data_IF_729031831403
#
_entry.id   IF_729031831403
#
_cell.length_a   1.000
_cell.length_b   1.000
_cell.length_c   1.000
_cell.angle_alpha   90.00
_cell.angle_beta   90.00
_cell.angle_gamma   90.00
#
_symmetry.space_group_name_H-M   'P 1'
#
loop_
_entity.id
_entity.type
_entity.pdbx_description
1 polymer ?
#
# COMPACT_ATOMS: atom_id res chain seq x y z
N UNK A 1 -28.19 -20.84 -28.04
CA UNK A 1 -28.92 -20.20 -26.89
C UNK A 1 -28.67 -18.51 -27.49
N UNK A 2 -27.88 -17.97 -28.14
CA UNK A 2 -28.05 -16.66 -29.02
C UNK A 2 -29.06 -16.83 -29.84
N UNK A 3 -29.22 -17.55 -30.65
CA UNK A 3 -30.02 -17.89 -31.80
C UNK A 3 -31.75 -18.37 -31.89
N UNK A 4 -31.79 -19.01 -30.17
CA UNK A 4 -32.71 -18.85 -29.72
C UNK A 4 -34.02 -18.15 -29.78
N UNK A 5 -33.68 -16.43 -29.32
CA UNK A 5 -35.20 -15.67 -29.85
C UNK A 5 -35.09 -15.28 -31.59
N UNK A 6 -34.06 -15.36 -32.46
CA UNK A 6 -34.06 -15.36 -33.70
C UNK A 6 -35.71 -16.44 -34.29
N UNK A 7 -36.19 -16.87 -33.50
CA UNK A 7 -36.69 -18.21 -34.21
C UNK A 7 -37.91 -17.99 -32.78
N UNK A 8 -38.11 -17.62 -31.71
CA UNK A 8 -38.91 -17.88 -30.62
C UNK A 8 -38.85 -16.55 -30.14
N UNK A 9 -40.43 -16.05 -29.66
CA UNK A 9 -40.41 -15.09 -29.04
C UNK A 9 -41.48 -15.54 -27.43
N UNK A 10 -40.94 -15.08 -26.19
CA UNK A 10 -41.57 -15.47 -24.95
C UNK A 10 -42.86 -14.42 -24.57
N UNK A 11 -44.12 -14.75 -24.95
CA UNK A 11 -45.62 -14.59 -24.54
C UNK A 11 -45.87 -14.66 -22.97
N UNK A 12 -45.79 -13.34 -22.63
CA UNK A 12 -45.45 -13.35 -21.13
C UNK A 12 -47.16 -13.45 -20.46
N UNK A 13 -48.18 -13.22 -21.04
CA UNK A 13 -49.36 -13.36 -20.63
C UNK A 13 -49.98 -14.97 -21.37
N UNK A 14 -49.51 -15.53 -21.71
CA UNK A 14 -49.83 -16.65 -21.80
C UNK A 14 -48.86 -17.95 -21.65
N UNK A 15 -47.50 -17.45 -21.16
CA UNK A 15 -46.30 -18.18 -20.44
C UNK A 15 -46.27 -19.19 -21.60
N UNK A 16 -46.02 -19.11 -22.21
CA UNK A 16 -45.24 -19.91 -23.94
C UNK A 16 -44.63 -19.10 -24.77
N UNK A 17 -43.61 -19.73 -25.16
CA UNK A 17 -42.84 -19.57 -26.22
C UNK A 17 -43.88 -19.59 -27.21
N UNK A 18 -43.52 -18.59 -28.58
CA UNK A 18 -44.09 -18.82 -29.53
C UNK A 18 -42.65 -18.39 -30.83
N UNK A 19 -43.75 -18.76 -31.81
CA UNK A 19 -42.56 -18.70 -33.45
C UNK A 19 -42.63 -18.02 -33.66
N UNK A 20 -41.70 -16.30 -33.52
CA UNK A 20 -41.40 -14.98 -34.25
C UNK A 20 -41.45 -15.05 -36.01
N UNK A 21 -42.61 -14.21 -35.61
CA UNK A 21 -43.19 -13.74 -37.49
C UNK A 21 -42.90 -12.53 -37.47
N UNK A 22 -41.91 -11.84 -36.91
CA UNK A 22 -41.29 -10.29 -36.61
C UNK A 22 -39.60 -10.57 -37.51
N UNK A 23 -39.51 -9.32 -37.03
CA UNK A 23 -37.75 -9.45 -37.58
C UNK A 23 -36.73 -9.90 -36.65
N UNK A 24 -36.20 -10.77 -37.25
CA UNK A 24 -34.97 -11.34 -36.66
C UNK A 24 -34.66 -10.60 -35.58
N UNK A 25 -34.20 -11.57 -34.29
CA UNK A 25 -33.12 -10.43 -32.86
C UNK A 25 -32.41 -11.29 -32.34
N UNK A 26 -31.14 -11.18 -32.08
CA UNK A 26 -30.41 -11.74 -31.77
C UNK A 26 -30.55 -11.56 -30.08
N UNK A 27 -30.90 -12.48 -29.30
CA UNK A 27 -30.53 -12.73 -27.70
C UNK A 27 -29.70 -11.79 -27.50
N UNK A 28 -29.58 -10.99 -26.32
CA UNK A 28 -29.18 -10.42 -25.50
C UNK A 28 -28.28 -11.05 -24.01
N UNK A 29 -26.97 -11.53 -24.32
CA UNK A 29 -26.39 -12.66 -23.50
C UNK A 29 -26.34 -11.74 -22.22
N UNK A 30 -26.89 -11.57 -20.95
CA UNK A 30 -25.92 -11.11 -19.96
C UNK A 30 -24.09 -11.30 -19.78
N UNK A 31 -23.48 -10.57 -19.71
CA UNK A 31 -22.22 -11.17 -19.38
C UNK A 31 -22.19 -11.40 -17.54
N UNK A 32 -21.86 -12.59 -17.18
CA UNK A 32 -21.65 -13.28 -15.92
C UNK A 32 -19.98 -12.43 -15.34
N UNK A 33 -20.27 -11.58 -14.62
CA UNK A 33 -18.99 -11.46 -13.97
C UNK A 33 -17.98 -12.76 -13.68
N UNK A 34 -16.59 -12.90 -13.65
CA UNK A 34 -15.79 -13.82 -12.68
C UNK A 34 -16.14 -14.32 -11.25
N UNK A 35 -16.47 -13.10 -10.47
CA UNK A 35 -16.82 -13.55 -9.50
C UNK A 35 -18.28 -13.82 -8.85
N UNK A 36 -19.00 -14.38 -10.01
CA UNK A 36 -20.48 -15.17 -9.75
C UNK A 36 -20.02 -16.05 -9.28
N UNK A 37 -19.02 -16.67 -9.24
CA UNK A 37 -19.44 -18.32 -9.37
C UNK A 37 -19.30 -19.24 -10.24
N UNK A 38 -20.47 -20.57 -10.16
CA UNK A 38 -20.76 -21.12 -11.22
C UNK A 38 -21.59 -21.04 -11.78
N UNK A 39 -22.33 -19.78 -11.99
CA UNK A 39 -23.14 -18.88 -12.91
C UNK A 39 -22.21 -18.08 -14.17
N UNK A 40 -20.84 -17.91 -13.38
CA UNK A 40 -19.88 -17.45 -14.71
C UNK A 40 -19.73 -18.62 -15.62
N UNK A 41 -19.39 -19.57 -15.25
CA UNK A 41 -19.00 -20.59 -15.76
C UNK A 41 -20.12 -21.25 -16.43
N UNK A 42 -21.40 -21.74 -15.80
CA UNK A 42 -22.13 -21.81 -16.54
C UNK A 42 -22.60 -21.06 -17.75
N UNK A 43 -22.50 -19.85 -17.76
CA UNK A 43 -22.44 -18.73 -19.04
C UNK A 43 -21.66 -19.30 -19.79
N UNK A 44 -20.25 -19.01 -19.85
CA UNK A 44 -19.49 -19.72 -21.01
C UNK A 44 -19.88 -20.93 -21.58
N UNK A 45 -20.37 -22.39 -21.06
CA UNK A 45 -20.91 -23.33 -21.46
C UNK A 45 -21.94 -23.08 -22.13
N UNK A 46 -22.62 -22.21 -21.84
CA UNK A 46 -23.77 -21.86 -22.78
C UNK A 46 -23.53 -21.30 -23.75
N UNK A 47 -22.45 -20.54 -24.45
CA UNK A 47 -21.74 -20.31 -25.14
C UNK A 47 -21.92 -21.09 -26.52
N UNK A 48 -21.13 -22.09 -25.57
CA UNK A 48 -20.41 -23.01 -26.76
C UNK A 48 -20.90 -24.77 -26.97
N UNK A 49 -21.92 -24.73 -25.57
CA UNK A 49 -22.49 -26.32 -26.07
C UNK A 49 -23.98 -25.85 -26.67
N UNK A 50 -23.98 -27.08 -27.99
CA UNK A 50 -24.97 -26.49 -28.70
C UNK A 50 -26.43 -27.60 -28.52
N UNK A 51 -27.63 -27.34 -27.67
CA UNK A 51 -28.68 -27.79 -27.71
C UNK A 51 -28.83 -28.98 -26.76
N UNK A 52 -28.19 -28.61 -25.21
CA UNK A 52 -28.38 -29.02 -24.28
C UNK A 52 -29.73 -29.21 -23.65
N UNK A 53 -30.12 -30.16 -23.35
CA UNK A 53 -31.49 -30.97 -23.05
C UNK A 53 -31.73 -30.61 -21.19
N UNK A 54 -30.48 -30.86 -20.11
CA UNK A 54 -30.58 -30.64 -19.13
C UNK A 54 -28.88 -29.90 -19.11
N UNK A 55 -29.19 -29.90 -17.57
CA UNK A 55 -27.93 -29.43 -16.78
C UNK A 55 -26.58 -30.17 -16.83
N UNK A 56 -26.81 -31.76 -16.64
CA UNK A 56 -25.57 -32.57 -17.03
C UNK A 56 -25.02 -32.70 -18.35
N UNK A 57 -25.83 -32.54 -19.08
CA UNK A 57 -25.43 -32.07 -20.74
C UNK A 57 -24.47 -31.65 -20.90
N UNK A 58 -24.73 -30.27 -20.04
CA UNK A 58 -23.86 -28.77 -20.20
C UNK A 58 -22.36 -29.03 -19.92
N UNK A 59 -22.69 -30.15 -18.26
CA UNK A 59 -20.96 -30.49 -18.06
C UNK A 59 -20.68 -31.65 -18.41
N UNK A 60 -20.83 -32.51 -19.58
CA UNK A 60 -20.61 -33.27 -20.28
C UNK A 60 -19.93 -33.00 -21.69
N UNK A 61 -18.31 -33.05 -21.66
CA UNK A 61 -17.32 -32.89 -22.33
C UNK A 61 -16.71 -34.38 -22.96
N UNK A 62 -16.61 -34.71 -24.39
CA UNK A 62 -16.31 -35.96 -25.10
C UNK A 62 -16.97 -37.29 -24.56
N UNK A 63 -18.31 -37.31 -23.97
CA UNK A 63 -18.73 -37.98 -22.95
C UNK A 63 -18.46 -38.53 -21.53
N UNK A 64 -17.38 -37.43 -21.23
CA UNK A 64 -16.97 -37.56 -19.61
C UNK A 64 -18.11 -36.47 -18.75
N UNK A 65 -18.79 -36.41 -17.91
CA UNK A 65 -19.67 -35.98 -17.09
C UNK A 65 -18.60 -35.39 -16.21
N UNK A 66 -18.47 -33.96 -15.74
CA UNK A 66 -17.31 -33.09 -14.81
C UNK A 66 -18.04 -32.92 -13.64
N UNK A 67 -17.99 -32.80 -12.32
CA UNK A 67 -18.60 -32.75 -11.34
C UNK A 67 -19.13 -30.86 -11.31
N UNK A 68 -18.42 -30.26 -12.08
CA UNK A 68 -18.67 -28.56 -11.43
C UNK A 68 -18.41 -28.27 -12.84
N UNK A 69 -18.76 -26.99 -13.33
CA UNK A 69 -19.27 -26.24 -14.52
C UNK A 69 -17.77 -25.62 -14.44
N UNK A 70 -17.19 -25.68 -13.73
CA UNK A 70 -15.93 -24.82 -13.81
C UNK A 70 -14.81 -26.07 -14.78
N UNK A 71 -14.59 -27.63 -13.90
CA UNK A 71 -14.09 -28.32 -14.77
C UNK A 71 -14.37 -28.83 -16.13
N UNK A 72 -15.55 -29.05 -16.19
CA UNK A 72 -16.34 -29.06 -17.86
C UNK A 72 -15.82 -27.57 -18.67
N UNK A 73 -15.84 -26.45 -18.30
CA UNK A 73 -15.11 -25.14 -19.03
C UNK A 73 -13.48 -25.83 -19.53
N UNK A 74 -12.65 -25.87 -18.76
CA UNK A 74 -11.08 -26.67 -18.04
C UNK A 74 -11.37 -27.30 -19.65
N UNK A 75 -12.23 -28.68 -19.22
CA UNK A 75 -12.09 -29.90 -20.29
C UNK A 75 -12.29 -29.46 -21.61
N UNK A 76 -12.87 -28.16 -21.71
CA UNK A 76 -12.99 -27.50 -22.85
C UNK A 76 -11.94 -26.43 -23.79
N UNK A 77 -10.95 -26.33 -22.99
CA UNK A 77 -10.08 -25.07 -22.71
C UNK A 77 -10.78 -23.83 -22.90
N UNK A 78 -11.70 -23.67 -22.09
CA UNK A 78 -12.58 -22.41 -22.41
C UNK A 78 -11.64 -21.15 -20.99
N UNK A 79 -11.47 -21.87 -20.21
CA UNK A 79 -10.42 -21.44 -19.42
C UNK A 79 -8.64 -21.18 -19.90
N UNK A 80 -8.35 -20.65 -19.55
CA UNK A 80 -6.97 -20.14 -19.60
C UNK A 80 -6.60 -20.89 -18.80
N UNK A 81 -5.34 -21.92 -18.32
CA UNK A 81 -5.09 -21.83 -17.55
C UNK A 81 -3.83 -21.16 -16.92
N UNK A 82 -3.92 -20.88 -15.83
CA UNK A 82 -3.03 -19.92 -15.02
C UNK A 82 -1.66 -19.98 -15.32
N UNK A 83 -1.12 -21.00 -16.30
CA UNK A 83 0.28 -21.22 -16.79
C UNK A 83 1.07 -19.59 -16.96
N UNK A 84 0.35 -18.95 -17.70
CA UNK A 84 1.06 -17.60 -18.14
C UNK A 84 1.53 -17.07 -17.02
N UNK A 85 0.48 -16.88 -15.60
CA UNK A 85 0.67 -15.95 -14.35
C UNK A 85 2.06 -17.12 -13.42
N UNK A 86 2.22 -18.31 -13.78
CA UNK A 86 3.08 -18.94 -13.64
C UNK A 86 4.50 -18.74 -14.22
N UNK A 87 4.70 -18.23 -15.26
CA UNK A 87 5.75 -18.27 -16.15
C UNK A 87 5.97 -16.85 -16.04
N UNK A 88 5.07 -16.10 -15.76
CA UNK A 88 5.22 -14.47 -15.12
C UNK A 88 6.70 -14.50 -14.08
N UNK A 89 5.76 -15.35 -12.92
CA UNK A 89 6.45 -15.50 -11.67
C UNK A 89 7.90 -16.10 -11.72
N UNK A 90 7.77 -16.96 -12.74
CA UNK A 90 9.22 -17.81 -12.41
C UNK A 90 10.25 -16.98 -13.34
N UNK A 91 9.80 -16.33 -14.54
CA UNK A 91 10.70 -15.36 -15.16
C UNK A 91 11.21 -14.24 -13.87
N UNK A 92 10.13 -13.75 -13.55
CA UNK A 92 10.15 -12.49 -12.28
C UNK A 92 11.37 -13.05 -11.36
N UNK A 93 11.46 -14.35 -11.15
CA UNK A 93 12.63 -15.00 -10.06
C UNK A 93 13.81 -14.45 -10.26
N UNK A 94 14.27 -14.49 -11.53
CA UNK A 94 15.72 -14.39 -12.10
C UNK A 94 16.02 -13.09 -11.71
N UNK A 95 15.60 -12.35 -11.38
CA UNK A 95 15.61 -10.80 -10.89
C UNK A 95 15.24 -10.15 -10.21
N UNK A 96 14.14 -10.54 -8.98
CA UNK A 96 13.02 -9.79 -8.70
C UNK A 96 13.73 -10.64 -6.89
N UNK A 97 13.73 -9.87 -5.75
CA UNK A 97 13.57 -9.93 -4.53
C UNK A 97 12.34 -10.92 -4.36
N UNK A 98 12.02 -11.49 -3.04
CA UNK A 98 10.96 -12.26 -2.32
C UNK A 98 10.00 -11.30 -2.48
N UNK A 99 10.26 -10.12 -1.76
CA UNK A 99 9.42 -9.18 -1.90
C UNK A 99 8.11 -8.44 -2.87
N UNK A 100 9.45 -8.35 -3.91
CA UNK A 100 8.60 -7.89 -5.17
C UNK A 100 7.93 -8.50 -5.51
N UNK A 101 8.36 -10.45 -6.03
CA UNK A 101 7.56 -11.40 -6.54
C UNK A 101 6.28 -11.10 -5.17
N UNK A 102 6.18 -11.21 -4.47
CA UNK A 102 5.06 -11.00 -3.48
C UNK A 102 4.17 -9.79 -4.19
N UNK A 103 4.61 -9.11 -4.35
CA UNK A 103 4.11 -7.57 -4.64
C UNK A 103 3.34 -7.95 -6.35
N UNK A 104 4.08 -8.68 -7.16
CA UNK A 104 3.87 -9.37 -8.15
C UNK A 104 2.56 -9.96 -8.18
N UNK A 105 2.58 -10.93 -7.55
CA UNK A 105 2.12 -11.98 -7.08
C UNK A 105 0.29 -11.28 -6.34
N UNK A 106 0.22 -10.43 -5.47
CA UNK A 106 -0.58 -9.17 -5.43
C UNK A 106 -1.42 -9.09 -6.62
N UNK A 107 -0.31 -8.16 -7.41
CA UNK A 107 -1.26 -7.78 -8.48
C UNK A 107 -1.84 -8.69 -9.19
N UNK A 108 -1.20 -9.77 -9.60
CA UNK A 108 -1.93 -10.61 -10.64
C UNK A 108 -3.13 -11.00 -9.73
N UNK A 109 -3.16 -11.12 -8.19
CA UNK A 109 -4.78 -11.90 -7.86
C UNK A 109 -5.75 -10.53 -7.70
N UNK A 110 -5.24 -9.39 -7.68
CA UNK A 110 -5.95 -7.97 -7.89
C UNK A 110 -6.58 -7.52 -9.40
N UNK A 111 -5.55 -7.88 -9.81
CA UNK A 111 -6.05 -7.04 -11.37
C UNK A 111 -6.11 -7.97 -12.71
N UNK A 112 -5.78 -9.11 -12.28
CA UNK A 112 -5.95 -10.45 -13.47
C UNK A 112 -6.96 -11.30 -13.29
N UNK A 113 -7.54 -12.47 -13.83
CA UNK A 113 -8.02 -12.96 -13.97
C UNK A 113 -7.84 -14.04 -13.74
N UNK A 114 -7.13 -14.73 -12.25
CA UNK A 114 -6.73 -15.64 -11.86
C UNK A 114 -8.34 -16.87 -11.78
N UNK A 115 -7.65 -18.04 -12.15
CA UNK A 115 -8.91 -18.84 -12.34
C UNK A 115 -8.69 -19.95 -11.04
N UNK A 116 -7.79 -19.95 -10.46
CA UNK A 116 -7.31 -20.99 -9.30
C UNK A 116 -6.05 -20.05 -8.54
N UNK A 117 -6.73 -19.21 -7.66
CA UNK A 117 -5.25 -18.44 -6.73
C UNK A 117 -4.61 -19.32 -5.66
N UNK A 118 -5.20 -20.41 -5.23
CA UNK A 118 -4.63 -21.35 -4.61
C UNK A 118 -3.75 -22.67 -5.26
N UNK A 119 -3.68 -22.75 -6.67
CA UNK A 119 -2.89 -23.94 -7.71
C UNK A 119 -1.76 -22.36 -7.77
N UNK A 120 -2.23 -21.63 -7.83
CA UNK A 120 -1.09 -20.22 -8.23
C UNK A 120 -0.16 -20.94 -6.72
N UNK A 121 -0.53 -20.14 -5.83
CA UNK A 121 0.20 -19.90 -4.78
C UNK A 121 1.01 -21.52 -4.34
N UNK A 122 0.11 -22.71 -4.44
CA UNK A 122 1.03 -23.93 -4.18
C UNK A 122 2.32 -24.60 -5.14
N UNK A 123 1.83 -23.56 -6.45
CA UNK A 123 2.86 -24.44 -7.25
C UNK A 123 4.35 -22.89 -6.84
N UNK A 124 3.95 -21.64 -6.58
CA UNK A 124 5.22 -20.81 -6.13
C UNK A 124 5.54 -20.21 -5.22
N UNK A 125 5.27 -20.89 -3.91
CA UNK A 125 4.99 -20.79 -2.21
C UNK A 125 6.57 -20.48 -2.11
N UNK A 126 7.45 -21.47 -2.55
CA UNK A 126 9.10 -21.61 -2.67
C UNK A 126 9.46 -20.04 -2.91
N UNK A 127 9.51 -19.62 -3.96
CA UNK A 127 9.77 -18.48 -4.59
C UNK A 127 9.83 -17.67 -3.93
N UNK A 128 8.01 -17.31 -3.92
CA UNK A 128 7.90 -16.13 -2.74
C UNK A 128 7.84 -16.33 -1.61
N UNK A 129 8.58 -17.39 -0.80
CA UNK A 129 8.92 -17.29 0.22
C UNK A 129 10.61 -17.84 0.85
N UNK A 130 11.19 -17.73 -0.66
CA UNK A 130 12.90 -17.48 -0.15
C UNK A 130 13.37 -16.66 0.46
N UNK A 131 13.30 -15.49 0.40
CA UNK A 131 14.39 -14.66 1.34
C UNK A 131 13.80 -14.32 2.51
N UNK A 132 12.45 -15.00 3.21
CA UNK A 132 11.81 -14.98 4.49
C UNK A 132 12.80 -15.91 5.17
N UNK A 133 13.51 -16.94 5.70
CA UNK A 133 14.45 -17.57 6.11
C UNK A 133 15.35 -16.72 6.55
N UNK A 134 16.48 -16.15 5.66
CA UNK A 134 17.72 -15.20 6.05
C UNK A 134 16.72 -13.95 6.57
N UNK A 135 15.66 -13.64 6.83
CA UNK A 135 15.56 -12.31 7.29
C UNK A 135 15.22 -12.34 9.04
N UNK A 136 14.47 -13.80 8.68
CA UNK A 136 14.23 -14.14 10.30
C UNK A 136 15.15 -14.71 11.07
N UNK A 137 16.49 -14.87 10.24
CA UNK A 137 17.94 -15.08 11.05
C UNK A 137 18.08 -13.76 11.29
N UNK A 138 18.27 -12.93 10.64
CA UNK A 138 18.66 -11.45 10.76
C UNK A 138 17.78 -10.74 11.38
N UNK A 139 16.74 -11.02 11.91
CA UNK A 139 15.84 -9.99 12.85
C UNK A 139 15.73 -10.82 14.50
N UNK A 140 16.15 -11.95 13.97
CA UNK A 140 16.09 -13.02 15.42
C UNK A 140 17.15 -13.18 16.22
N UNK A 141 18.15 -12.54 15.29
CA UNK A 141 19.58 -12.62 15.28
C UNK A 141 20.21 -14.09 15.51
N UNK A 142 19.29 -14.70 15.07
CA UNK A 142 19.86 -16.65 15.32
C UNK A 142 19.99 -16.73 14.31
N UNK A 143 21.04 -17.01 14.11
CA UNK A 143 21.86 -17.92 12.80
C UNK A 143 21.59 -19.12 12.36
N UNK A 144 21.17 -19.91 13.59
CA UNK A 144 20.88 -21.27 12.81
C UNK A 144 19.22 -21.36 13.13
N UNK A 145 18.62 -20.45 13.11
CA UNK A 145 16.89 -20.45 12.87
C UNK A 145 16.43 -21.50 11.59
N UNK A 146 16.15 -22.55 12.06
CA UNK A 146 14.97 -23.29 11.00
C UNK A 146 14.01 -23.02 11.02
N UNK A 147 13.31 -22.97 10.11
CA UNK A 147 11.93 -23.04 9.69
C UNK A 147 11.14 -24.17 8.60
N UNK A 148 10.18 -24.69 9.15
CA UNK A 148 9.79 -25.88 8.69
C UNK A 148 8.70 -25.17 7.05
N UNK A 149 8.65 -25.89 6.30
CA UNK A 149 7.66 -25.60 5.00
C UNK A 149 6.13 -25.21 5.25
N UNK A 150 6.06 -25.56 6.30
CA UNK A 150 4.63 -25.08 7.21
C UNK A 150 4.47 -23.70 7.70
N UNK A 151 5.50 -23.24 8.58
CA UNK A 151 5.89 -21.89 8.94
C UNK A 151 6.75 -20.51 7.77
N UNK A 152 7.27 -21.32 6.93
CA UNK A 152 7.83 -20.48 5.46
C UNK A 152 6.50 -20.21 4.90
N UNK A 153 5.43 -21.20 4.81
CA UNK A 153 4.29 -20.83 4.01
C UNK A 153 3.45 -20.00 4.65
N UNK A 154 3.28 -19.72 5.57
CA UNK A 154 2.79 -19.38 6.61
C UNK A 154 3.02 -18.05 7.03
N UNK A 155 4.37 -17.75 6.84
CA UNK A 155 5.16 -15.81 6.30
C UNK A 155 4.84 -15.83 5.27
N UNK A 156 4.77 -16.50 4.26
CA UNK A 156 4.65 -15.89 2.57
C UNK A 156 3.22 -15.54 2.84
N UNK A 157 1.78 -16.29 2.99
CA UNK A 157 0.79 -15.86 3.10
C UNK A 157 0.77 -14.39 4.43
N UNK A 158 0.95 -14.30 4.99
CA UNK A 158 1.19 -13.37 5.94
C UNK A 158 1.46 -12.27 5.47
N UNK A 159 2.61 -12.04 4.81
CA UNK A 159 3.37 -10.70 3.98
C UNK A 159 2.68 -10.33 2.76
N UNK A 160 1.94 -11.55 2.50
CA UNK A 160 1.11 -10.99 1.37
C UNK A 160 -0.24 -10.64 1.32
N UNK A 161 -0.88 -11.00 2.53
CA UNK A 161 -2.03 -10.32 3.37
C UNK A 161 -1.97 -8.76 3.66
N UNK A 162 -0.81 -8.69 4.37
CA UNK A 162 0.05 -7.45 4.59
C UNK A 162 0.44 -6.27 3.16
N UNK A 163 0.30 -6.97 2.28
CA UNK A 163 0.47 -5.89 0.93
C UNK A 163 -0.66 -5.82 0.35
N UNK A 164 -1.88 -6.90 0.82
CA UNK A 164 -3.08 -6.59 0.30
C UNK A 164 -4.06 -5.75 0.91
N UNK A 165 -3.71 -5.48 2.06
CA UNK A 165 -4.27 -4.49 2.99
C UNK A 165 -3.86 -3.26 2.80
N UNK A 166 -2.87 -3.04 2.24
CA UNK A 166 -2.35 -1.44 1.86
C UNK A 166 -3.48 -1.39 0.69
N UNK A 167 -3.82 -1.80 -0.12
CA UNK A 167 -5.06 -1.74 -0.81
C UNK A 167 -6.22 -1.98 -0.70
N UNK A 168 -6.99 -1.66 0.47
CA UNK A 168 -7.83 -2.03 1.51
C UNK A 168 -8.34 -4.12 0.81
N UNK A 169 -7.60 -4.78 0.58
CA UNK A 169 -8.14 -5.94 1.07
C UNK A 169 -7.75 -7.00 1.44
N UNK A 170 -7.92 -7.93 1.18
CA UNK A 170 -7.18 -8.99 2.88
C UNK A 170 -7.16 -10.16 2.01
N UNK A 171 -6.59 -11.65 2.48
CA UNK A 171 -6.68 -12.62 1.78
C UNK A 171 -7.90 -13.59 1.83
N UNK A 172 -8.80 -12.83 3.01
CA UNK A 172 -10.22 -13.21 3.12
C UNK A 172 -10.79 -13.04 1.73
N UNK A 173 -10.94 -11.87 0.86
CA UNK A 173 -11.95 -11.74 -0.56
C UNK A 173 -11.53 -12.81 -1.27
N UNK A 174 -10.45 -13.70 -1.00
CA UNK A 174 -9.85 -14.94 -2.09
C UNK A 174 -10.53 -15.74 -1.23
N UNK A 175 -11.67 -16.54 -1.37
CA UNK A 175 -12.21 -17.68 -0.45
C UNK A 175 -11.65 -19.50 -0.54
N UNK A 176 -10.64 -19.27 -1.79
CA UNK A 176 -9.54 -20.20 -2.10
C UNK A 176 -8.05 -20.24 -1.42
N UNK A 177 -7.99 -18.97 -1.18
CA UNK A 177 -6.65 -19.05 -0.33
C UNK A 177 -6.69 -19.37 0.98
N UNK A 178 -5.42 -20.15 1.55
CA UNK A 178 -5.17 -19.65 3.04
C UNK A 178 -5.22 -18.55 3.64
N UNK A 179 -5.44 -19.05 5.53
CA UNK A 179 -5.28 -18.05 5.93
C UNK A 179 -4.36 -17.88 6.77
N UNK A 180 -3.15 -17.27 6.94
CA UNK A 180 -2.10 -17.23 7.51
C UNK A 180 -2.38 -17.53 9.44
N UNK A 181 -2.36 -18.63 10.07
CA UNK A 181 -1.87 -18.02 11.35
C UNK A 181 -1.36 -17.42 11.79
N UNK A 182 -1.42 -16.51 12.75
CA UNK A 182 -0.55 -15.28 13.45
C UNK A 182 0.28 -16.29 14.18
N UNK A 183 -0.28 -17.49 14.99
CA UNK A 183 0.35 -17.80 16.25
C UNK A 183 1.75 -18.92 15.96
N UNK A 184 1.11 -19.41 14.83
CA UNK A 184 2.45 -19.91 14.22
C UNK A 184 3.76 -19.22 13.84
N UNK A 185 4.02 -17.89 13.89
CA UNK A 185 4.55 -16.76 13.35
C UNK A 185 5.71 -16.89 15.00
N UNK A 186 6.86 -17.04 14.49
CA UNK A 186 7.78 -17.42 15.82
C UNK A 186 7.92 -16.32 16.17
N UNK A 187 8.17 -15.39 15.70
CA UNK A 187 8.41 -13.23 16.62
C UNK A 187 7.01 -12.73 16.39
N UNK A 188 6.04 -12.10 17.57
CA UNK A 188 5.22 -11.58 17.64
C UNK A 188 5.33 -10.07 17.26
N UNK A 189 6.84 -9.70 16.81
CA UNK A 189 7.33 -8.60 16.72
C UNK A 189 6.72 -7.54 15.78
N UNK A 190 6.45 -6.36 15.72
CA UNK A 190 5.75 -5.42 15.06
C UNK A 190 6.92 -5.08 13.55
N UNK A 191 6.72 -5.49 12.83
CA UNK A 191 7.83 -5.65 11.48
C UNK A 191 7.73 -4.45 11.19
N UNK A 192 6.88 -3.43 11.68
CA UNK A 192 7.27 -1.98 10.63
C UNK A 192 8.16 -1.19 11.87
N UNK A 193 8.48 -1.44 12.79
CA UNK A 193 9.36 -1.33 13.86
C UNK A 193 10.59 -2.00 13.63
N UNK A 194 10.72 -2.93 13.36
CA UNK A 194 11.72 -3.52 12.77
C UNK A 194 12.34 -3.33 11.86
N UNK A 195 11.70 -2.99 10.95
CA UNK A 195 12.16 -2.63 9.41
C UNK A 195 12.83 -1.32 10.02
N UNK A 196 12.46 -0.32 10.32
CA UNK A 196 12.83 1.01 11.19
C UNK A 196 13.72 1.28 12.13
N UNK A 197 14.02 -0.30 12.73
CA UNK A 197 15.60 -0.63 13.36
C UNK A 197 16.33 -0.87 12.97
N UNK A 198 16.59 -1.62 11.61
CA UNK A 198 16.62 -2.73 11.14
C UNK A 198 17.99 -2.20 10.37
N UNK A 199 18.62 -0.51 10.58
CA UNK A 199 19.47 -0.23 9.85
C UNK A 199 20.88 -0.03 10.61
N UNK A 200 22.02 0.05 9.58
CA UNK A 200 22.97 -0.52 10.45
C UNK A 200 23.74 0.61 10.98
N UNK A 201 23.80 0.71 12.77
CA UNK A 201 23.99 2.05 12.90
C UNK A 201 25.35 2.57 13.15
N UNK A 202 26.49 1.58 12.94
CA UNK A 202 27.48 2.11 13.23
C UNK A 202 28.09 2.75 11.56
N UNK A 203 27.12 2.37 10.51
CA UNK A 203 27.57 3.31 9.34
C UNK A 203 27.04 4.82 9.18
N UNK A 204 25.31 4.35 9.89
CA UNK A 204 24.70 5.18 10.28
C UNK A 204 25.50 6.42 10.86
N UNK A 205 26.27 6.58 11.57
CA UNK A 205 27.12 7.25 12.47
C UNK A 205 28.34 7.87 12.16
N UNK A 206 28.92 6.96 10.53
CA UNK A 206 29.97 7.83 10.18
C UNK A 206 29.03 8.51 8.90
N UNK A 207 27.71 8.26 8.03
CA UNK A 207 27.23 8.89 7.46
C UNK A 207 26.64 10.43 8.20
N UNK A 208 26.36 10.37 9.08
CA UNK A 208 26.29 11.63 10.21
C UNK A 208 27.51 12.61 10.16
N UNK A 209 28.37 11.73 10.92
CA UNK A 209 29.33 12.76 11.12
C UNK A 209 30.01 13.71 9.78
N UNK A 210 29.60 12.93 8.88
CA UNK A 210 30.29 13.40 7.10
C UNK A 210 29.25 14.42 6.52
N UNK A 211 28.30 14.40 6.91
CA UNK A 211 26.95 14.79 6.90
C UNK A 211 27.05 16.61 7.75
N UNK A 212 26.79 16.14 9.00
CA UNK A 212 26.82 17.06 10.01
C UNK A 212 28.23 18.28 9.42
N UNK A 213 29.54 17.62 9.45
CA UNK A 213 30.23 18.94 8.77
C UNK A 213 30.13 19.79 7.40
N UNK A 214 29.57 19.07 6.98
CA UNK A 214 28.94 19.56 5.39
C UNK A 214 27.55 20.58 5.52
N UNK A 215 27.21 20.77 6.42
CA UNK A 215 26.09 21.94 7.11
C UNK A 215 26.39 22.82 6.87
N UNK A 216 25.68 23.88 6.19
CA UNK A 216 26.36 25.87 6.22
C UNK A 216 25.55 26.03 7.45
N UNK A 217 25.83 27.28 7.47
CA UNK A 217 24.79 28.08 9.15
C UNK A 217 23.74 27.83 9.19
N UNK A 218 22.77 27.95 8.01
CA UNK A 218 21.39 28.24 7.71
C UNK A 218 20.81 27.21 8.22
N UNK A 219 21.54 25.84 7.75
CA UNK A 219 21.59 24.56 7.90
C UNK A 219 21.43 23.87 9.18
N UNK A 220 22.72 24.50 9.92
CA UNK A 220 23.21 23.91 11.74
C UNK A 220 22.02 24.54 12.36
N UNK A 221 21.74 25.50 12.34
CA UNK A 221 20.84 26.22 13.20
C UNK A 221 19.37 25.61 12.87
N UNK A 222 18.80 25.19 11.99
CA UNK A 222 17.57 24.30 11.73
C UNK A 222 17.71 23.14 12.22
N UNK A 223 19.24 22.77 12.05
CA UNK A 223 19.34 21.01 12.54
C UNK A 223 19.65 20.97 13.99
N UNK A 224 20.15 22.12 14.35
CA UNK A 224 20.13 21.85 16.04
C UNK A 224 18.96 22.23 16.96
N UNK A 225 17.87 23.22 16.22
CA UNK A 225 16.58 23.37 16.82
C UNK A 225 15.59 21.99 16.95
N UNK A 226 15.90 21.50 15.39
CA UNK A 226 15.24 19.79 15.65
C UNK A 226 15.71 18.95 16.76
N UNK A 227 16.49 18.46 16.24
CA UNK A 227 17.37 17.87 16.82
C UNK A 227 17.78 18.17 18.65
N UNK A 228 17.48 19.56 19.11
CA UNK A 228 17.20 19.89 20.39
C UNK A 228 15.60 19.69 20.72
N UNK A 229 13.95 19.00 20.05
CA UNK A 229 13.10 19.50 19.95
C UNK A 229 13.07 17.64 20.39
N UNK A 230 13.70 16.84 19.37
CA UNK A 230 13.73 15.33 18.98
C UNK A 230 14.21 14.90 20.47
N UNK A 231 15.49 15.45 21.14
CA UNK A 231 16.27 14.82 22.20
C UNK A 231 15.79 15.25 23.45
N UNK A 232 14.82 16.54 23.60
CA UNK A 232 14.49 16.89 25.05
C UNK A 232 12.87 16.35 24.64
N UNK A 233 12.34 15.13 23.70
CA UNK A 233 11.18 15.11 23.53
C UNK A 233 9.93 15.61 24.34
N UNK A 234 10.06 17.32 23.65
CA UNK A 234 9.19 18.61 23.55
C UNK A 234 8.18 18.47 22.24
N UNK A 235 8.47 17.67 21.82
CA UNK A 235 7.53 18.14 20.10
C UNK A 235 7.81 19.28 19.22
N UNK A 236 6.88 19.05 18.35
CA UNK A 236 7.18 20.43 17.84
C UNK A 236 6.95 20.18 16.57
N UNK A 237 6.21 21.51 15.46
CA UNK A 237 6.13 21.58 14.20
C UNK A 237 6.99 22.66 13.77
N UNK A 238 7.41 22.13 12.54
CA UNK A 238 8.55 22.85 11.69
C UNK A 238 8.24 23.03 10.68
N UNK A 239 8.71 23.99 9.60
CA UNK A 239 8.47 24.29 8.09
C UNK A 239 9.76 24.75 7.99
N UNK A 240 10.39 23.77 6.95
CA UNK A 240 11.54 24.10 6.38
C UNK A 240 11.45 24.76 4.69
N UNK A 241 11.33 25.85 4.68
CA UNK A 241 11.65 26.50 3.49
C UNK A 241 12.35 26.44 2.89
N UNK A 242 12.39 26.48 1.14
CA UNK A 242 13.65 26.44 0.60
C UNK A 242 13.34 26.13 -0.87
N UNK A 243 14.20 27.00 -1.84
CA UNK A 243 14.06 26.64 -2.84
C UNK A 243 14.57 25.37 -3.05
N UNK A 244 14.34 25.19 -4.61
CA UNK A 244 15.33 23.95 -5.55
C UNK A 244 16.52 24.14 -5.25
N UNK A 245 17.36 23.49 -5.03
CA UNK A 245 19.19 23.71 -4.55
C UNK A 245 19.52 24.32 -3.37
N UNK A 246 18.33 24.39 -2.30
CA UNK A 246 18.66 25.14 -1.25
C UNK A 246 19.68 24.04 -0.49
N UNK A 247 19.33 22.53 -0.72
CA UNK A 247 20.23 22.05 0.18
C UNK A 247 18.88 20.76 1.15
N UNK A 248 17.66 21.52 1.38
CA UNK A 248 16.91 20.66 1.89
C UNK A 248 16.76 18.96 2.40
N UNK A 249 17.22 18.55 0.99
CA UNK A 249 17.44 16.90 1.01
C UNK A 249 19.05 16.38 1.83
N UNK A 250 19.77 17.47 1.51
CA UNK A 250 20.92 17.20 2.26
C UNK A 250 20.63 17.48 4.17
N UNK A 251 20.21 18.38 4.43
CA UNK A 251 19.35 18.47 5.56
C UNK A 251 19.02 17.13 6.26
N UNK A 252 17.95 16.79 5.38
CA UNK A 252 16.61 15.72 5.68
C UNK A 252 17.70 14.41 5.87
N UNK A 253 18.87 14.19 4.88
CA UNK A 253 19.78 12.99 5.61
C UNK A 253 20.34 12.92 6.78
N UNK A 254 20.80 14.33 6.55
CA UNK A 254 21.46 14.36 8.31
C UNK A 254 20.81 14.42 9.50
N UNK A 255 19.35 14.71 9.42
CA UNK A 255 18.70 14.73 10.52
C UNK A 255 18.48 13.09 10.59
N UNK A 256 18.12 12.51 9.57
CA UNK A 256 17.58 10.86 9.59
C UNK A 256 19.16 10.15 9.80
N UNK A 257 19.78 10.61 9.85
CA UNK A 257 21.05 9.89 10.04
C UNK A 257 21.35 9.83 11.60
N UNK A 258 21.61 11.12 12.18
CA UNK A 258 21.53 11.42 13.32
C UNK A 258 20.77 10.74 14.49
N UNK A 259 19.19 11.01 13.74
CA UNK A 259 18.10 10.32 14.65
C UNK A 259 17.88 8.28 14.87
N UNK A 260 18.46 7.85 13.47
CA UNK A 260 18.62 6.67 13.31
C UNK A 260 19.87 5.82 13.96
N UNK A 261 21.16 7.05 13.71
CA UNK A 261 22.55 6.07 14.34
C UNK A 261 22.37 6.47 16.24
N UNK A 262 20.93 6.61 16.93
CA UNK A 262 20.97 6.86 18.48
C UNK A 262 19.79 5.65 18.23
N UNK A 263 19.36 5.00 17.21
CA UNK A 263 18.35 4.03 17.72
C UNK A 263 16.82 4.34 17.96
N UNK A 264 16.95 5.37 17.68
CA UNK A 264 15.46 6.22 17.48
C UNK A 264 15.04 5.72 15.96
N UNK A 265 13.16 5.68 16.03
CA UNK A 265 12.55 5.81 14.87
C UNK A 265 12.50 7.00 14.32
N UNK A 266 12.86 7.46 13.20
CA UNK A 266 12.50 8.79 12.14
C UNK A 266 12.05 7.95 10.82
N UNK A 267 10.69 8.93 10.83
CA UNK A 267 9.87 8.29 9.64
C UNK A 267 9.74 9.49 8.23
N UNK A 268 10.56 8.98 7.18
CA UNK A 268 10.66 9.80 6.08
C UNK A 268 9.46 9.53 5.25
N UNK A 269 8.55 10.86 4.97
CA UNK A 269 7.57 10.68 4.02
C UNK A 269 7.89 11.76 3.08
N UNK A 270 6.88 11.71 2.15
CA UNK A 270 6.57 13.01 1.06
C UNK A 270 5.26 12.80 0.52
N UNK A 271 4.80 14.03 -0.35
CA UNK A 271 3.79 14.08 -0.84
C UNK A 271 3.71 13.34 -2.43
N UNK A 272 4.92 12.90 -2.85
CA UNK A 272 5.06 13.11 -4.50
C UNK A 272 5.62 11.28 -3.86
N UNK A 273 5.19 10.31 -5.05
CA UNK A 273 6.33 9.09 -5.13
C UNK A 273 7.77 9.46 -5.52
N UNK A 274 7.96 10.10 -6.32
CA UNK A 274 9.52 10.90 -6.48
C UNK A 274 10.10 11.81 -5.73
N UNK A 275 9.76 12.11 -5.01
CA UNK A 275 10.14 13.03 -3.65
C UNK A 275 10.64 11.67 -2.94
N UNK A 276 9.38 10.90 -1.94
CA UNK A 276 9.74 9.75 -1.42
C UNK A 276 10.95 9.06 -1.50
N UNK A 277 11.78 8.83 -3.05
CA UNK A 277 12.45 7.88 -3.33
C UNK A 277 13.79 8.78 -3.00
N UNK A 278 14.03 10.04 -3.06
CA UNK A 278 15.20 11.32 -3.04
C UNK A 278 15.43 10.79 -1.01
N UNK A 279 14.38 10.46 -0.49
CA UNK A 279 14.54 10.09 1.14
C UNK A 279 15.17 8.75 1.49
N UNK A 280 15.95 8.73 2.31
CA UNK A 280 16.57 7.12 3.05
C UNK A 280 15.19 7.12 3.93
N UNK A 281 14.86 5.57 3.11
CA UNK A 281 13.57 4.50 3.68
C UNK A 281 12.31 5.67 3.19
N UNK A 282 12.14 6.42 2.49
CA UNK A 282 11.14 7.66 2.43
C UNK A 282 9.75 6.92 1.70
N UNK A 283 8.70 7.01 1.84
CA UNK A 283 7.27 6.75 1.60
C UNK A 283 6.50 7.80 0.96
N UNK A 284 5.57 7.23 0.28
CA UNK A 284 4.55 8.25 0.38
C UNK A 284 3.32 8.74 1.43
N UNK A 285 3.55 9.54 2.02
CA UNK A 285 2.70 10.29 3.19
C UNK A 285 1.21 9.55 3.36
N UNK A 286 0.64 9.58 2.08
CA UNK A 286 -0.83 8.59 1.79
C UNK A 286 -0.63 7.17 2.40
N UNK A 287 0.10 6.66 2.26
CA UNK A 287 0.32 5.18 2.07
C UNK A 287 1.16 5.07 3.06
N UNK A 288 1.78 5.76 3.97
CA UNK A 288 2.46 5.55 5.95
C UNK A 288 1.13 5.72 6.09
N UNK A 289 0.75 6.60 6.20
CA UNK A 289 -0.55 7.41 7.45
C UNK A 289 -1.72 6.35 7.35
N UNK A 290 -1.92 5.92 5.83
CA UNK A 290 -3.65 5.28 5.65
C UNK A 290 -4.48 6.79 5.56
N UNK A 291 -3.34 7.75 5.15
CA UNK A 291 -4.75 8.67 4.40
C UNK A 291 -6.10 8.70 3.37
N UNK A 292 -7.11 8.87 3.92
CA UNK A 292 -8.04 8.79 2.88
C UNK A 292 -7.73 9.36 1.49
N UNK A 293 -8.20 8.93 0.15
CA UNK A 293 -8.08 9.70 -0.99
C UNK A 293 -8.71 10.90 -0.71
N UNK A 294 -10.11 10.89 -0.78
CA UNK A 294 -11.21 12.02 -0.31
C UNK A 294 -10.80 12.40 1.28
N UNK A 295 -10.35 13.70 1.60
CA UNK A 295 -9.98 13.90 2.82
C UNK A 295 -11.35 15.29 3.07
N UNK A 296 -11.75 15.14 3.77
CA UNK A 296 -12.33 16.33 4.55
C UNK A 296 -12.15 17.06 5.65
N UNK A 297 -12.56 17.84 6.16
CA UNK A 297 -12.12 18.57 7.71
C UNK A 297 -12.20 17.65 8.62
N UNK A 298 -13.11 16.59 8.50
CA UNK A 298 -13.24 15.66 9.19
C UNK A 298 -13.02 14.57 9.52
N UNK A 299 -12.05 14.07 8.69
CA UNK A 299 -11.44 12.62 7.84
C UNK A 299 -10.12 12.54 9.20
N UNK A 300 -10.65 11.43 9.36
CA UNK A 300 -9.42 10.58 10.07
C UNK A 300 -8.45 9.69 9.28
N UNK A 301 -7.03 9.34 9.53
CA UNK A 301 -6.38 8.29 8.74
C UNK A 301 -7.28 6.60 9.48
N UNK A 302 -6.87 5.83 8.70
CA UNK A 302 -8.18 4.73 8.72
C UNK A 302 -6.75 3.71 9.66
N UNK A 303 -6.20 4.36 10.76
CA UNK A 303 -5.24 3.46 11.20
C UNK A 303 -6.33 3.55 13.44
N UNK A 304 -5.94 2.10 13.44
CA UNK A 304 -6.64 1.47 14.43
C UNK A 304 -5.98 1.07 16.07
N UNK A 305 -6.35 1.78 16.59
CA UNK A 305 -5.50 1.32 17.96
C UNK A 305 -5.33 -0.41 18.10
N UNK A 306 -3.86 -0.56 18.36
CA UNK A 306 -3.00 -1.72 18.75
C UNK A 306 -2.86 -2.62 17.14
N UNK A 307 -2.84 -1.62 16.64
CA UNK A 307 -2.41 -2.08 15.11
C UNK A 307 -0.70 -2.01 15.11
N UNK A 308 -0.37 -2.66 13.66
CA UNK A 308 1.58 -2.11 13.80
C UNK A 308 1.58 -1.05 13.52
N UNK A 309 1.02 -0.48 12.64
CA UNK A 309 1.41 1.26 12.33
C UNK A 309 0.72 1.94 13.28
N UNK A 310 -0.41 1.68 14.39
CA UNK A 310 -0.42 2.45 15.48
C UNK A 310 0.58 2.31 16.59
N UNK A 311 1.27 1.29 16.78
CA UNK A 311 3.05 0.93 17.72
C UNK A 311 3.74 1.66 16.72
N UNK A 312 3.87 1.77 15.84
CA UNK A 312 5.13 2.29 15.00
C UNK A 312 4.92 3.97 15.29
N UNK A 313 3.95 4.22 15.11
CA UNK A 313 3.38 5.79 15.22
C UNK A 313 3.86 6.02 16.64
N UNK A 314 3.55 5.15 17.96
CA UNK A 314 3.81 5.50 18.75
C UNK A 314 5.01 5.47 19.53
N UNK A 315 6.29 4.88 18.65
CA UNK A 315 7.73 4.59 18.92
C UNK A 315 8.57 6.13 17.99
N UNK A 316 7.74 6.27 17.66
CA UNK A 316 8.22 7.36 16.39
C UNK A 316 8.65 8.77 17.01
N UNK A 317 10.08 8.88 16.60
CA UNK A 317 10.50 10.13 17.58
C UNK A 317 10.61 11.27 16.62
N UNK A 318 10.30 11.14 15.11
CA UNK A 318 10.19 12.22 14.33
C UNK A 318 9.66 11.86 12.78
N UNK A 319 8.95 12.83 12.45
CA UNK A 319 8.53 12.62 11.10
C UNK A 319 8.42 13.87 10.37
N UNK A 320 9.53 13.50 9.58
CA UNK A 320 9.90 14.18 8.25
C UNK A 320 8.85 14.14 7.02
N UNK A 321 8.58 15.09 6.77
CA UNK A 321 7.40 15.31 5.39
C UNK A 321 7.88 16.09 4.33
N UNK A 322 8.78 15.66 3.37
CA UNK A 322 8.91 16.90 2.00
C UNK A 322 7.83 17.14 1.10
N UNK A 323 7.97 17.95 0.53
CA UNK A 323 6.99 18.52 -0.63
C UNK A 323 5.60 18.31 0.05
N UNK A 324 5.45 19.28 1.60
CA UNK A 324 4.31 19.48 1.94
C UNK A 324 3.02 20.34 1.32
N UNK A 325 3.59 21.17 0.27
CA UNK A 325 2.82 22.15 0.07
C UNK A 325 2.09 21.71 -1.04
N UNK A 326 2.07 20.32 -1.85
CA UNK A 326 1.69 19.42 -2.71
C UNK A 326 0.49 18.83 -1.97
N UNK A 327 0.66 18.69 -0.62
CA UNK A 327 -0.93 17.78 0.38
C UNK A 327 -1.78 19.09 0.32
N UNK A 328 -2.99 18.42 0.57
CA UNK A 328 -3.97 19.08 1.10
C UNK A 328 -4.13 19.28 2.65
N UNK A 329 -4.11 20.92 3.35
CA UNK A 329 -4.38 20.85 4.64
C UNK A 329 -5.31 19.77 5.56
N UNK A 330 -6.40 19.08 4.40
CA UNK A 330 -7.40 18.09 5.53
C UNK A 330 -6.52 16.54 5.97
N UNK A 331 -4.93 16.54 4.51
CA UNK A 331 -4.26 15.40 5.15
C UNK A 331 -3.52 15.52 6.15
N UNK A 332 -2.69 16.59 6.91
CA UNK A 332 -2.24 17.19 7.27
C UNK A 332 -3.14 17.01 9.15
N UNK A 333 -4.32 17.64 8.94
CA UNK A 333 -5.10 17.68 10.06
C UNK A 333 -5.90 16.02 10.04
N UNK A 334 -5.81 15.12 9.42
CA UNK A 334 -6.35 14.15 9.76
C UNK A 334 -5.07 13.01 10.50
N UNK A 335 -3.93 13.25 9.62
CA UNK A 335 -2.69 12.62 10.68
C UNK A 335 -2.51 13.42 11.81
N UNK A 336 -2.81 14.48 12.10
CA UNK A 336 -3.02 15.07 13.38
C UNK A 336 -4.12 14.75 14.31
N UNK A 337 -5.50 14.48 13.96
CA UNK A 337 -5.89 13.81 14.35
C UNK A 337 -5.77 12.17 15.07
N UNK A 338 -5.52 11.62 14.13
CA UNK A 338 -4.94 9.95 14.06
C UNK A 338 -3.97 10.00 15.33
N UNK A 339 -2.68 10.21 15.02
CA UNK A 339 -1.90 10.60 16.05
C UNK A 339 -2.08 11.47 17.72
N UNK A 340 -3.08 12.51 17.60
CA UNK A 340 -3.68 13.04 19.26
C UNK A 340 -4.26 11.50 19.73
N UNK A 341 -5.23 11.08 18.43
CA UNK A 341 -6.59 9.99 19.48
C UNK A 341 -5.23 8.65 19.85
N UNK A 342 -3.79 8.37 18.95
CA UNK A 342 -3.43 7.08 19.18
C UNK A 342 -2.29 7.72 20.44
N UNK A 343 -1.53 8.93 20.35
CA UNK A 343 -1.13 9.18 21.65
C UNK A 343 -1.54 9.51 23.20
N UNK A 344 -3.08 10.06 23.24
CA UNK A 344 -3.91 9.60 24.00
C UNK A 344 -3.70 8.83 25.00
N UNK A 345 -3.05 8.06 24.70
CA UNK A 345 -3.17 6.49 25.40
C UNK A 345 -1.84 6.80 26.38
N UNK A 346 -1.02 6.83 26.00
CA UNK A 346 0.54 6.96 27.18
C UNK A 346 0.09 8.27 27.30
N UNK A 347 -0.17 9.50 27.33
CA UNK A 347 -0.60 10.77 28.11
C UNK A 347 -1.74 11.69 27.17
N UNK A 348 -2.59 12.01 28.30
CA UNK A 348 -3.93 12.35 27.82
C UNK A 348 -3.44 14.05 27.56
N UNK A 349 -2.90 14.84 27.83
CA UNK A 349 -2.63 15.91 27.48
C UNK A 349 -2.03 15.90 25.89
N UNK A 350 -1.54 14.40 25.40
CA UNK A 350 -1.13 14.42 23.88
C UNK A 350 -2.43 15.26 23.19
N UNK A 351 -3.79 15.14 24.12
CA UNK A 351 -5.24 15.50 22.62
C UNK A 351 -4.32 16.84 22.87
N UNK A 352 -4.09 17.69 23.53
CA UNK A 352 -4.30 19.29 22.74
C UNK A 352 -2.75 19.48 22.34
N UNK A 353 -1.70 18.78 22.16
CA UNK A 353 -0.41 18.68 21.35
C UNK A 353 -0.39 18.88 20.13
N UNK A 354 -0.42 19.61 19.00
CA UNK A 354 0.07 19.41 17.77
C UNK A 354 0.58 18.04 17.51
N UNK A 355 0.19 17.19 16.17
CA UNK A 355 0.43 15.75 16.23
C UNK A 355 1.00 15.18 17.45
N UNK A 356 -0.14 14.59 18.45
CA UNK A 356 0.13 13.92 19.87
C UNK A 356 1.19 14.57 20.40
N UNK A 357 1.83 15.49 20.48
CA UNK A 357 3.60 16.05 20.81
C UNK A 357 4.78 15.48 20.21
N UNK A 358 4.29 14.58 18.92
CA UNK A 358 5.48 14.42 18.09
C UNK A 358 6.27 15.07 17.43
N UNK A 359 7.77 15.62 17.18
CA UNK A 359 8.33 16.57 16.59
C UNK A 359 7.85 15.87 14.78
N UNK A 360 7.38 17.30 13.93
CA UNK A 360 6.86 16.82 12.68
C UNK A 360 7.90 18.29 12.22
N UNK A 361 8.74 17.83 11.40
CA UNK A 361 9.54 18.95 10.31
C UNK A 361 8.69 18.44 8.72
N UNK A 362 7.98 19.91 8.55
CA UNK A 362 7.36 20.12 6.91
C UNK A 362 8.49 20.56 6.00
N UNK A 363 8.61 20.08 5.01
CA UNK A 363 9.52 20.79 3.76
C UNK A 363 8.94 21.42 3.14
N UNK A 364 8.87 22.24 2.24
CA UNK A 364 9.13 22.51 0.09
C UNK A 364 9.23 24.03 0.37
N UNK A 365 8.41 24.14 -0.91
CA UNK A 365 8.38 25.28 -1.39
C UNK A 365 6.83 26.10 -2.71
N UNK A 366 6.57 27.20 -1.54
CA UNK A 366 4.76 27.37 -1.93
C UNK A 366 5.16 27.76 -3.07
N UNK A 367 6.18 28.31 -4.23
CA UNK A 367 6.12 28.51 -5.52
C UNK A 367 5.75 27.35 -6.28
N UNK A 368 6.01 26.32 -5.95
CA UNK A 368 6.13 25.13 -6.87
C UNK A 368 4.29 24.62 -7.01
N UNK A 369 4.45 23.19 -6.86
CA UNK A 369 2.95 22.71 -7.64
C UNK A 369 2.01 22.65 -5.76
N UNK A 370 1.71 23.53 -6.25
CA UNK A 370 0.53 23.11 -4.97
C UNK A 370 -0.68 22.33 -4.83
N UNK A 371 -1.41 21.80 -3.70
CA UNK A 371 -2.10 20.79 -3.65
C UNK A 371 -3.76 20.92 -4.89
N UNK A 372 -3.46 19.98 -5.12
CA UNK A 372 -4.81 19.71 -6.71
C UNK A 372 -6.23 20.04 -6.12
N UNK A 373 -6.90 21.22 -6.40
CA UNK A 373 -8.24 20.63 -5.90
C UNK A 373 -9.42 21.00 -7.06
N UNK A 374 -10.15 19.14 -7.10
CA UNK A 374 -10.90 19.29 -8.31
C UNK A 374 -11.97 20.37 -8.42
N UNK A 375 -11.79 20.95 -10.14
CA UNK A 375 -12.82 22.10 -10.17
C UNK A 375 -12.53 23.31 -9.54
N UNK A 376 -11.39 23.55 -8.44
CA UNK A 376 -10.79 24.55 -7.60
C UNK A 376 -10.72 25.84 -8.49
N UNK A 377 -11.23 26.85 -7.89
CA UNK A 377 -10.56 28.17 -8.03
C UNK A 377 -9.44 29.04 -7.13
N UNK A 378 -8.50 29.55 -8.21
CA UNK A 378 -7.27 30.07 -7.04
C UNK A 378 -7.81 29.97 -5.80
N UNK A 379 -8.32 30.69 -5.57
CA UNK A 379 -8.56 30.88 -3.56
C UNK A 379 -9.24 29.26 -3.10
N UNK A 380 -9.69 28.69 -3.83
CA UNK A 380 -9.76 27.18 -2.74
C UNK A 380 -8.66 26.12 -3.21
N UNK A 381 -7.57 26.74 -3.78
CA UNK A 381 -5.97 26.17 -4.29
C UNK A 381 -5.45 26.49 -2.90
N UNK A 382 -5.58 27.75 -2.75
CA UNK A 382 -4.87 28.67 -1.51
C UNK A 382 -5.54 28.09 0.41
N UNK A 383 -6.51 28.38 -0.23
CA UNK A 383 -7.40 27.63 1.18
C UNK A 383 -7.10 25.91 1.73
N UNK A 384 -6.48 25.45 0.26
CA UNK A 384 -6.31 24.24 0.84
C UNK A 384 -4.43 24.03 0.99
N UNK A 385 -4.15 24.61 1.41
CA UNK A 385 -2.92 24.99 1.48
C UNK A 385 -2.68 24.52 3.33
N UNK A 386 -1.27 24.09 3.75
CA UNK A 386 -1.26 23.91 5.06
C UNK A 386 -1.70 25.30 5.39
N UNK A 387 -0.41 26.42 5.29
CA UNK A 387 -0.41 27.86 5.94
C UNK A 387 -2.17 28.01 6.23
N UNK A 388 -2.93 27.52 6.00
CA UNK A 388 -4.69 27.97 6.38
C UNK A 388 -5.08 26.81 7.20
N UNK A 389 -4.04 25.94 7.59
CA UNK A 389 -4.71 25.05 8.69
C UNK A 389 -4.78 25.37 10.41
N UNK A 390 -5.52 25.43 11.43
CA UNK A 390 -4.98 25.75 12.72
C UNK A 390 -3.49 25.50 13.08
N UNK A 391 -2.84 24.36 12.48
CA UNK A 391 -2.03 23.78 12.66
C UNK A 391 -0.23 24.62 12.18
N UNK A 392 -0.85 25.69 11.24
CA UNK A 392 0.41 27.06 11.28
C UNK A 392 0.20 27.36 12.38
N UNK A 393 -0.46 28.12 13.22
CA UNK A 393 -0.24 28.34 14.28
C UNK A 393 1.14 27.91 15.27
N UNK A 394 0.89 26.50 15.23
CA UNK A 394 2.20 25.71 16.23
C UNK A 394 3.53 25.80 15.53
N UNK A 395 3.32 26.69 13.95
CA UNK A 395 4.51 25.87 13.71
C UNK A 395 6.04 26.86 13.05
N UNK A 396 7.29 26.37 13.65
CA UNK A 396 8.06 27.30 13.46
C UNK A 396 9.03 27.16 12.04
N UNK A 397 8.48 27.95 11.38
CA UNK A 397 8.74 28.40 10.05
C UNK A 397 10.20 28.96 9.31
N UNK A 398 11.48 28.19 9.35
CA UNK A 398 13.06 28.63 8.86
C UNK A 398 12.99 28.23 7.37
N UNK A 399 13.96 29.42 7.12
CA UNK A 399 14.19 30.03 5.74
C UNK A 399 15.65 29.47 5.18
N UNK A 400 15.51 29.00 3.90
CA UNK A 400 17.23 28.37 3.44
C UNK A 400 17.33 29.34 2.29
N UNK A 401 18.23 30.43 2.61
CA UNK A 401 18.19 31.33 1.36
C UNK A 401 18.90 31.19 0.30
N UNK A 402 20.77 30.43 1.03
CA UNK A 402 21.74 29.73 0.33
C UNK A 402 21.24 28.79 -0.70
N UNK A 403 21.45 29.07 -2.11
CA UNK A 403 21.46 28.38 -3.39
C UNK A 403 22.80 27.42 -2.94
N UNK A 404 23.35 26.27 -2.42
CA UNK A 404 24.13 25.14 -2.05
C UNK A 404 24.86 24.99 -3.70
N UNK A 405 23.89 24.98 -4.79
CA UNK A 405 24.41 24.61 -6.38
C UNK A 405 24.88 25.35 -6.71
N UNK A 406 24.85 26.98 -6.26
CA UNK A 406 25.35 28.02 -7.39
C UNK A 406 26.65 27.84 -6.48
N UNK A 407 26.60 27.95 -5.74
CA UNK A 407 28.29 27.90 -4.66
C UNK A 407 29.23 26.66 -5.20
N UNK A 408 28.81 25.40 -5.98
CA UNK A 408 29.94 24.18 -6.16
C UNK A 408 30.68 24.68 -7.13
N UNK A 409 29.99 25.64 -8.34
CA UNK A 409 30.38 26.21 -9.86
C UNK A 409 31.69 26.98 -9.16
#
# INVERSE_FOLDING_TARGET
YAEFPTKWVWHQNVRQWKRRKGRKCIGRVYNAHPSSGDRFYLRMLLNIVKGPKNFKEIMTVKNITYPTYKDACYALGLLDDDKEWHECINEAAHWASGKQLRQLFVTILMFCEVSDPLILWDSNWKILSEDILNRQRHISHFHDLILSDSQLKNYGLYEIDQILQQYGKSLKDYPQMPQPDVNILIHKGNRLIEEEMSYNIGSLQREHEILISGLNNEQRNIYNSIMEAVFSESGGMFFVYGHGGTGKTYLYRTILAAVRSKGKIALAVASSGIAALLLPGGRIAHSRFHIPINVNDESTCEIKQKTQTAELLLKTSIILWDEAPMANRNCFEAVNRSLQDILQIEDPMNLEKPFGGKVVVLGGDFRQILSVVKNGRREDIVQSTICQSRLWNYCHVFKLQQNVRLMQN
#
